data_IF_913922223427
#
_entry.id   IF_913922223427
#
_cell.length_a   1.000
_cell.length_b   1.000
_cell.length_c   1.000
_cell.angle_alpha   90.00
_cell.angle_beta   90.00
_cell.angle_gamma   90.00
#
_symmetry.space_group_name_H-M   'P 1'
#
loop_
_entity.id
_entity.type
_entity.pdbx_description
1 polymer ?
#
# COMPACT_ATOMS: atom_id res chain seq x y z
N UNK A 1 -5.63 16.11 -34.33
CA UNK A 1 -6.50 16.40 -33.31
C UNK A 1 -7.12 17.53 -32.49
N UNK A 2 -6.75 18.38 -31.71
CA UNK A 2 -6.83 19.81 -31.44
C UNK A 2 -6.76 20.67 -32.34
N UNK A 3 -6.22 20.75 -33.69
CA UNK A 3 -6.88 21.38 -34.99
C UNK A 3 -7.80 21.07 -35.52
N UNK A 4 -7.89 19.54 -35.54
CA UNK A 4 -9.34 19.30 -36.12
C UNK A 4 -11.14 18.97 -35.76
N UNK A 5 -10.54 19.27 -34.52
CA UNK A 5 -11.64 20.26 -33.04
C UNK A 5 -11.71 21.45 -33.48
N UNK A 6 -10.93 22.11 -33.36
CA UNK A 6 -11.23 23.78 -33.79
C UNK A 6 -11.58 24.44 -35.29
N UNK A 7 -11.27 23.34 -36.20
CA UNK A 7 -12.40 23.43 -37.60
C UNK A 7 -13.24 22.97 -37.64
N UNK A 8 -13.79 21.94 -37.15
CA UNK A 8 -15.21 21.33 -37.14
C UNK A 8 -15.81 22.49 -35.72
N UNK A 9 -15.89 23.07 -35.19
CA UNK A 9 -16.08 24.11 -33.95
C UNK A 9 -16.44 25.19 -35.21
N UNK A 10 -15.72 25.60 -36.33
CA UNK A 10 -15.97 26.84 -36.87
C UNK A 10 -16.99 26.55 -38.11
N UNK A 11 -16.80 25.37 -38.36
CA UNK A 11 -17.86 25.33 -39.44
C UNK A 11 -18.95 24.79 -38.85
N UNK A 12 -19.19 24.50 -38.02
CA UNK A 12 -20.68 23.93 -37.24
C UNK A 12 -21.21 25.65 -36.61
N UNK A 13 -20.12 25.99 -36.22
CA UNK A 13 -20.93 27.63 -36.07
C UNK A 13 -21.39 28.41 -37.21
N UNK A 14 -20.48 28.19 -38.27
CA UNK A 14 -20.84 29.10 -39.54
C UNK A 14 -22.38 28.16 -40.05
N UNK A 15 -22.30 27.13 -40.20
CA UNK A 15 -23.29 26.54 -40.85
C UNK A 15 -24.66 26.74 -39.62
N UNK A 16 -24.66 26.78 -38.34
CA UNK A 16 -25.59 27.49 -37.40
C UNK A 16 -26.29 28.31 -37.63
N UNK A 17 -25.01 29.60 -38.03
CA UNK A 17 -25.50 31.52 -38.65
C UNK A 17 -26.01 31.27 -39.64
N UNK A 18 -25.52 30.02 -40.84
CA UNK A 18 -26.43 30.30 -42.33
C UNK A 18 -27.87 29.67 -41.60
N UNK A 19 -28.13 28.56 -41.04
CA UNK A 19 -29.76 28.60 -40.97
C UNK A 19 -30.49 29.40 -40.15
N UNK A 20 -30.26 29.92 -39.60
CA UNK A 20 -30.22 30.79 -38.25
C UNK A 20 -30.91 32.03 -39.37
N UNK A 21 -30.22 32.09 -40.13
CA UNK A 21 -30.44 33.34 -41.39
C UNK A 21 -31.56 33.74 -42.02
N UNK A 22 -32.18 31.79 -42.16
CA UNK A 22 -33.26 31.38 -43.28
C UNK A 22 -34.71 31.96 -42.50
N UNK A 23 -35.87 32.42 -43.39
CA UNK A 23 -36.64 32.34 -42.68
C UNK A 23 -37.92 31.62 -42.62
N UNK A 24 -37.47 30.59 -43.73
CA UNK A 24 -38.11 29.35 -44.35
C UNK A 24 -37.45 28.17 -43.88
N UNK A 25 -38.03 27.20 -43.20
CA UNK A 25 -37.28 25.46 -43.12
C UNK A 25 -37.51 24.80 -44.29
N UNK A 26 -37.15 25.13 -45.47
CA UNK A 26 -36.74 24.61 -46.95
C UNK A 26 -36.20 23.18 -46.58
N UNK A 27 -35.95 22.21 -47.65
CA UNK A 27 -35.26 21.19 -47.71
C UNK A 27 -33.40 21.30 -47.43
N UNK A 28 -33.23 22.92 -47.78
CA UNK A 28 -31.92 23.05 -47.68
C UNK A 28 -31.66 23.34 -46.32
N UNK A 29 -32.59 24.00 -45.45
CA UNK A 29 -32.32 24.19 -44.19
C UNK A 29 -32.33 23.04 -43.41
N UNK A 30 -33.16 21.68 -43.77
CA UNK A 30 -32.91 20.45 -42.90
C UNK A 30 -31.58 19.72 -43.43
N UNK A 31 -31.23 19.78 -44.58
CA UNK A 31 -29.98 19.62 -44.87
C UNK A 31 -28.54 19.69 -43.71
N UNK A 32 -28.83 20.96 -44.01
CA UNK A 32 -27.79 21.55 -43.46
C UNK A 32 -27.77 21.67 -41.55
N UNK A 33 -29.22 21.30 -41.32
CA UNK A 33 -29.35 20.62 -39.77
C UNK A 33 -28.98 19.39 -39.81
N UNK A 34 -28.61 18.34 -40.63
CA UNK A 34 -28.41 16.91 -40.41
C UNK A 34 -27.42 17.10 -40.54
N UNK A 35 -26.34 17.44 -40.70
CA UNK A 35 -24.65 17.78 -41.28
C UNK A 35 -24.44 18.45 -39.83
N UNK A 36 -24.82 19.48 -39.67
CA UNK A 36 -25.06 20.26 -38.39
C UNK A 36 -25.00 19.10 -36.81
N UNK A 37 -26.25 18.29 -36.94
CA UNK A 37 -26.19 16.94 -36.19
C UNK A 37 -24.69 15.65 -36.48
N UNK A 38 -24.26 15.75 -37.54
CA UNK A 38 -23.48 14.42 -37.81
C UNK A 38 -22.25 15.41 -37.48
N UNK A 39 -21.76 16.58 -37.82
CA UNK A 39 -20.27 16.85 -37.43
C UNK A 39 -20.51 17.28 -35.98
N UNK A 40 -21.30 17.63 -35.31
CA UNK A 40 -22.03 17.63 -33.68
C UNK A 40 -21.48 16.18 -33.18
N UNK A 41 -22.12 15.59 -33.86
CA UNK A 41 -21.39 14.20 -33.29
C UNK A 41 -19.78 13.70 -33.39
N UNK A 42 -19.08 13.76 -33.96
CA UNK A 42 -17.79 14.02 -35.18
C UNK A 42 -17.04 14.45 -33.81
N UNK A 43 -17.51 16.10 -33.45
CA UNK A 43 -16.84 16.59 -32.79
C UNK A 43 -16.66 16.35 -31.34
N UNK A 44 -17.78 15.93 -30.94
CA UNK A 44 -18.13 14.91 -29.43
C UNK A 44 -17.08 13.99 -29.07
N UNK A 45 -17.05 13.14 -30.50
CA UNK A 45 -16.42 11.73 -30.54
C UNK A 45 -15.19 12.10 -30.17
N UNK A 46 -14.10 13.21 -30.79
CA UNK A 46 -12.80 13.88 -31.22
C UNK A 46 -12.82 14.50 -29.66
N UNK A 47 -13.26 15.28 -29.47
CA UNK A 47 -13.00 15.75 -27.93
C UNK A 47 -12.89 14.71 -26.79
N UNK A 48 -13.47 13.48 -26.46
CA UNK A 48 -13.58 12.54 -26.03
C UNK A 48 -12.13 11.98 -25.92
N UNK A 49 -11.54 11.58 -27.16
CA UNK A 49 -10.13 11.31 -27.72
C UNK A 49 -8.89 12.12 -26.94
N UNK A 50 -9.02 12.79 -27.68
CA UNK A 50 -8.34 14.44 -27.71
C UNK A 50 -8.42 14.24 -26.09
N UNK A 51 -9.35 14.03 -24.84
CA UNK A 51 -9.20 14.77 -23.37
C UNK A 51 -8.51 13.39 -22.80
N UNK A 52 -8.75 11.83 -23.48
CA UNK A 52 -7.91 10.81 -22.57
C UNK A 52 -6.60 11.12 -23.47
N UNK A 53 -6.49 11.46 -24.39
CA UNK A 53 -4.80 11.26 -24.50
C UNK A 53 -4.16 12.49 -24.29
N UNK A 54 -4.48 13.43 -23.96
CA UNK A 54 -3.84 15.14 -22.92
C UNK A 54 -3.66 14.68 -21.80
N UNK A 55 -4.93 13.74 -21.10
CA UNK A 55 -4.53 13.40 -19.45
C UNK A 55 -3.54 12.33 -19.65
N UNK A 56 -2.92 11.29 -20.62
CA UNK A 56 -2.22 10.29 -20.53
C UNK A 56 -1.04 11.00 -20.58
N UNK A 57 -0.63 11.96 -21.71
CA UNK A 57 0.37 12.97 -21.54
C UNK A 57 0.77 13.57 -20.45
N UNK A 58 -0.32 14.25 -20.36
CA UNK A 58 0.02 15.17 -18.14
C UNK A 58 0.32 13.86 -17.87
N UNK A 59 -0.09 13.19 -16.98
CA UNK A 59 -0.19 12.22 -16.54
C UNK A 59 1.45 11.71 -16.46
N UNK A 60 2.03 11.54 -17.76
CA UNK A 60 3.42 10.73 -18.39
C UNK A 60 4.75 11.82 -17.87
N UNK A 61 3.87 13.29 -18.01
CA UNK A 61 4.76 14.70 -17.89
C UNK A 61 4.86 15.13 -16.38
N UNK A 62 3.68 14.76 -15.49
CA UNK A 62 3.70 14.83 -14.12
C UNK A 62 4.54 14.26 -13.21
N UNK A 63 5.36 14.88 -12.29
CA UNK A 63 6.15 14.34 -11.76
C UNK A 63 5.82 14.51 -10.34
N UNK A 64 5.26 13.50 -9.42
CA UNK A 64 4.51 13.29 -8.09
C UNK A 64 5.87 13.54 -6.99
N UNK A 65 5.65 14.52 -6.36
CA UNK A 65 6.74 14.14 -4.87
C UNK A 65 5.26 14.31 -3.75
N UNK A 66 6.01 13.55 -2.95
CA UNK A 66 5.28 13.46 -1.37
C UNK A 66 6.60 13.56 -0.15
N UNK A 67 7.37 14.89 0.33
CA UNK A 67 7.82 15.01 1.14
C UNK A 67 7.40 14.80 2.69
N UNK A 68 8.20 14.51 3.56
CA UNK A 68 7.40 14.77 5.03
C UNK A 68 7.45 16.00 5.51
N UNK A 69 6.18 16.13 6.18
CA UNK A 69 6.41 18.10 6.74
C UNK A 69 8.10 17.90 7.41
N UNK A 70 7.51 16.84 8.61
CA UNK A 70 8.82 16.70 9.46
C UNK A 70 10.20 16.96 9.26
N UNK A 71 10.33 16.37 7.71
CA UNK A 71 11.55 16.22 7.58
C UNK A 71 11.84 17.33 7.24
N UNK A 72 11.17 18.17 5.95
CA UNK A 72 11.43 18.96 5.59
C UNK A 72 11.56 20.43 6.55
N UNK A 73 10.95 20.26 7.56
CA UNK A 73 11.00 21.22 8.44
C UNK A 73 12.32 20.92 9.38
N UNK A 74 12.63 19.76 9.62
CA UNK A 74 14.07 19.48 10.56
C UNK A 74 15.17 20.03 9.44
N UNK A 75 15.21 19.57 7.75
CA UNK A 75 16.12 20.00 7.04
C UNK A 75 16.51 21.22 6.91
N UNK A 76 15.73 22.50 7.27
CA UNK A 76 15.58 23.69 7.22
C UNK A 76 15.90 24.12 8.44
N UNK A 77 15.15 23.83 9.53
CA UNK A 77 15.63 24.58 10.94
C UNK A 77 16.40 23.66 11.73
N UNK A 78 16.89 22.49 11.87
CA UNK A 78 17.71 21.92 12.62
C UNK A 78 19.15 21.45 12.02
N UNK A 79 19.86 21.90 12.59
CA UNK A 79 21.45 21.88 12.46
C UNK A 79 21.79 20.24 12.40
N UNK A 80 22.14 19.45 11.55
CA UNK A 80 22.46 17.72 11.51
C UNK A 80 23.80 17.42 12.40
N UNK A 81 23.69 16.97 13.38
CA UNK A 81 25.00 16.55 13.93
C UNK A 81 25.90 15.88 13.63
N UNK A 82 25.25 14.91 12.83
CA UNK A 82 26.81 14.24 12.13
C UNK A 82 26.05 13.69 10.63
N UNK A 83 26.50 13.24 9.94
CA UNK A 83 26.36 12.80 8.87
C UNK A 83 25.57 11.07 8.96
N UNK A 84 26.04 10.34 9.84
CA UNK A 84 25.22 9.16 10.62
C UNK A 84 23.67 9.13 10.87
N UNK A 85 23.51 10.62 10.93
CA UNK A 85 21.98 11.00 11.87
C UNK A 85 21.11 11.32 10.39
N UNK A 86 20.70 10.04 10.25
CA UNK A 86 19.72 10.13 9.29
C UNK A 86 18.21 10.47 8.71
N UNK A 87 17.50 10.15 10.10
CA UNK A 87 16.65 10.20 10.43
C UNK A 87 15.51 11.31 11.23
N UNK A 88 14.89 11.95 10.90
CA UNK A 88 14.07 12.58 11.61
C UNK A 88 12.80 12.07 12.89
N UNK A 89 12.98 12.56 14.08
CA UNK A 89 11.80 11.90 14.82
C UNK A 89 11.61 12.87 16.03
N UNK A 90 10.18 12.64 16.39
CA UNK A 90 9.16 13.45 16.79
C UNK A 90 10.13 12.93 18.62
N UNK A 91 10.23 14.14 19.50
CA UNK A 91 10.79 13.80 20.91
C UNK A 91 9.10 13.57 21.17
N UNK A 92 8.03 14.13 20.97
CA UNK A 92 6.67 13.34 22.16
C UNK A 92 6.26 12.53 21.36
N UNK A 93 6.57 12.09 20.52
CA UNK A 93 5.59 10.96 19.73
C UNK A 93 4.69 11.45 18.38
N UNK A 94 4.68 12.46 18.73
CA UNK A 94 3.10 12.54 18.12
C UNK A 94 3.57 13.47 16.76
N UNK A 95 3.14 12.57 15.61
CA UNK A 95 3.24 13.20 14.26
C UNK A 95 2.56 14.01 13.90
N UNK A 96 1.73 14.63 14.73
CA UNK A 96 0.88 15.94 14.37
C UNK A 96 2.19 17.38 14.62
N UNK A 97 2.89 17.22 15.51
CA UNK A 97 3.36 18.26 16.20
C UNK A 97 5.08 18.19 15.38
N UNK A 98 4.77 19.18 14.36
CA UNK A 98 5.65 19.30 13.60
C UNK A 98 6.88 20.88 14.14
N UNK A 99 6.60 20.98 14.87
CA UNK A 99 7.16 22.19 15.49
C UNK A 99 8.89 21.80 15.72
N UNK A 100 9.79 22.42 15.33
CA UNK A 100 11.03 22.62 15.30
C UNK A 100 11.82 22.07 16.14
N UNK A 101 11.13 22.72 17.61
CA UNK A 101 11.47 22.27 19.06
C UNK A 101 11.41 20.74 19.10
N UNK A 102 10.07 20.14 19.01
CA UNK A 102 9.64 18.90 18.80
C UNK A 102 10.13 18.07 18.04
N UNK A 103 11.19 18.03 16.86
CA UNK A 103 12.11 17.31 16.32
C UNK A 103 13.04 17.26 16.71
N UNK A 104 14.48 15.69 16.32
CA UNK A 104 15.70 15.93 16.55
C UNK A 104 16.40 15.15 15.23
N UNK A 105 17.22 15.26 14.61
CA UNK A 105 18.15 14.31 14.06
C UNK A 105 18.20 13.35 15.23
N UNK A 106 18.46 11.83 14.42
CA UNK A 106 18.98 10.72 15.20
C UNK A 106 19.70 9.78 14.15
N UNK A 107 20.18 9.04 14.61
CA UNK A 107 20.96 7.44 13.98
C UNK A 107 19.60 6.45 14.25
N UNK A 108 19.99 5.32 13.11
CA UNK A 108 18.94 4.21 13.31
C UNK A 108 18.98 3.88 14.49
N UNK A 109 20.40 3.65 15.32
CA UNK A 109 20.44 3.18 16.68
C UNK A 109 19.46 3.96 17.62
N UNK A 110 19.53 5.13 17.92
CA UNK A 110 18.80 5.80 18.36
C UNK A 110 17.59 5.81 18.66
N UNK A 111 17.17 5.92 16.81
CA UNK A 111 15.67 5.60 16.40
C UNK A 111 15.01 4.52 17.02
N UNK A 112 16.18 3.26 17.33
CA UNK A 112 15.42 1.88 17.70
C UNK A 112 15.17 2.09 18.62
N UNK A 113 16.22 2.65 19.53
CA UNK A 113 16.30 3.00 21.07
C UNK A 113 15.04 3.55 21.45
N UNK A 114 14.22 4.58 20.80
CA UNK A 114 13.33 5.83 20.96
C UNK A 114 12.12 5.10 21.01
N UNK A 115 12.01 4.27 19.76
CA UNK A 115 11.01 3.52 19.81
C UNK A 115 10.47 2.40 20.73
N UNK A 116 11.44 1.71 21.15
CA UNK A 116 11.58 0.56 22.01
C UNK A 116 10.58 1.09 23.31
N UNK A 117 11.39 2.29 23.47
CA UNK A 117 11.08 2.83 24.95
C UNK A 117 9.31 3.30 24.89
N UNK A 118 8.87 3.90 23.90
CA UNK A 118 7.27 3.98 23.54
C UNK A 118 6.20 2.71 24.14
N UNK A 119 5.49 4.00 24.98
CA UNK A 119 4.31 3.11 25.25
C UNK A 119 3.40 2.41 24.86
N UNK A 120 3.11 3.06 23.43
CA UNK A 120 2.60 2.50 22.57
C UNK A 120 3.05 1.09 21.47
N UNK A 121 4.89 1.16 21.78
CA UNK A 121 5.20 0.09 21.12
C UNK A 121 5.33 -1.07 22.14
N UNK A 122 5.68 -0.64 23.97
CA UNK A 122 5.08 -1.62 24.71
C UNK A 122 4.00 -2.10 24.47
N UNK A 123 2.79 -1.72 24.79
CA UNK A 123 1.66 -1.88 24.98
C UNK A 123 1.06 -3.32 23.69
N UNK A 124 2.01 -2.48 22.25
CA UNK A 124 1.32 -3.77 21.34
C UNK A 124 2.43 -4.94 21.62
N UNK A 125 3.80 -4.64 21.61
CA UNK A 125 4.35 -6.05 22.35
C UNK A 125 3.69 -7.26 23.25
N UNK A 126 3.42 -6.16 24.25
CA UNK A 126 2.43 -6.91 25.58
C UNK A 126 1.23 -7.38 25.11
N UNK A 127 0.43 -6.72 24.20
CA UNK A 127 -1.15 -7.20 23.48
C UNK A 127 -0.44 -8.50 22.86
N UNK A 128 0.05 -8.66 21.90
CA UNK A 128 0.99 -9.63 21.13
C UNK A 128 1.72 -10.78 21.90
N UNK A 129 2.53 -10.61 23.21
CA UNK A 129 2.45 -11.89 23.92
C UNK A 129 1.27 -12.00 24.73
N UNK A 130 0.25 -11.36 24.89
CA UNK A 130 -1.09 -12.19 25.18
C UNK A 130 -1.59 -12.93 24.22
N UNK A 131 -1.79 -12.16 23.02
CA UNK A 131 -2.15 -12.48 22.11
C UNK A 131 -1.59 -13.70 21.21
N UNK A 132 -0.05 -14.09 21.79
CA UNK A 132 0.66 -15.31 20.87
C UNK A 132 -0.26 -16.46 20.72
N UNK A 133 -0.48 -16.83 19.61
CA UNK A 133 -1.38 -17.72 19.23
C UNK A 133 -1.32 -19.13 20.56
N UNK A 134 -2.10 -18.92 21.47
CA UNK A 134 -2.26 -20.21 22.18
C UNK A 134 -2.97 -21.48 21.65
N UNK A 135 -1.61 -22.02 20.63
CA UNK A 135 -2.12 -23.44 20.12
C UNK A 135 -3.68 -23.51 19.59
N UNK A 136 -4.73 -22.68 19.21
CA UNK A 136 -5.54 -22.59 18.64
C UNK A 136 -5.57 -21.72 17.14
N UNK A 137 -4.52 -20.93 16.77
CA UNK A 137 -4.42 -20.66 15.85
C UNK A 137 -4.40 -22.20 14.65
N UNK A 138 -5.64 -22.19 13.30
CA UNK A 138 -5.51 -22.95 12.66
C UNK A 138 -4.61 -23.25 11.68
N UNK A 139 -3.60 -21.84 11.82
CA UNK A 139 -2.12 -22.16 10.83
C UNK A 139 -0.97 -22.61 11.33
N UNK A 140 -1.04 -23.13 12.70
CA UNK A 140 -0.29 -24.29 14.02
C UNK A 140 0.27 -25.74 12.97
N UNK A 141 0.98 -25.64 12.44
CA UNK A 141 1.57 -27.27 12.16
C UNK A 141 1.30 -28.23 13.11
N UNK A 142 1.97 -27.89 14.57
CA UNK A 142 2.18 -28.37 15.58
C UNK A 142 1.46 -27.54 17.17
N UNK A 143 0.60 -28.25 17.63
CA UNK A 143 0.00 -28.14 18.73
C UNK A 143 0.34 -28.92 20.17
N UNK A 144 0.24 -28.41 21.10
CA UNK A 144 0.41 -29.03 22.26
C UNK A 144 0.05 -31.21 22.11
N UNK A 145 -1.50 -30.68 21.52
CA UNK A 145 -1.74 -32.46 21.65
C UNK A 145 -0.88 -33.08 21.22
N UNK A 146 -0.32 -32.90 19.41
CA UNK A 146 0.19 -33.33 18.77
C UNK A 146 1.68 -33.51 19.33
N UNK A 147 2.14 -32.26 20.04
CA UNK A 147 3.89 -32.37 20.64
C UNK A 147 3.72 -33.50 21.52
N UNK A 148 2.26 -34.00 22.29
CA UNK A 148 2.33 -34.92 23.27
C UNK A 148 2.34 -36.32 22.82
N UNK A 149 1.94 -36.11 21.10
CA UNK A 149 1.53 -37.57 21.01
C UNK A 149 2.89 -37.99 20.10
N UNK A 150 3.69 -36.95 19.28
CA UNK A 150 5.43 -37.08 19.04
C UNK A 150 6.30 -37.72 20.09
N UNK A 151 5.89 -36.86 21.56
CA UNK A 151 7.02 -37.37 22.46
C UNK A 151 6.25 -38.76 23.20
N UNK A 152 5.24 -39.15 22.80
CA UNK A 152 4.85 -40.15 23.22
C UNK A 152 5.52 -41.31 22.10
N UNK A 153 5.26 -41.09 21.07
CA UNK A 153 5.73 -41.90 20.01
C UNK A 153 7.31 -42.22 19.99
N UNK A 154 7.73 -41.16 20.15
CA UNK A 154 9.59 -40.96 20.01
C UNK A 154 9.45 -42.30 21.87
N UNK A 155 9.26 -41.73 22.53
CA UNK A 155 9.06 -43.09 23.60
C UNK A 155 8.80 -44.22 23.23
N UNK A 156 8.12 -44.70 22.32
CA UNK A 156 7.91 -45.83 21.92
C UNK A 156 9.00 -46.61 21.02
N UNK A 157 9.59 -45.67 20.80
CA UNK A 157 10.57 -45.75 19.81
C UNK A 157 10.94 -46.11 18.14
N UNK A 158 9.57 -45.06 17.84
CA UNK A 158 9.31 -44.61 16.40
C UNK A 158 10.83 -44.00 15.78
N UNK A 159 11.02 -44.67 14.60
CA UNK A 159 12.28 -43.15 13.85
C UNK A 159 11.46 -41.78 13.85
N UNK A 160 12.35 -41.04 13.84
CA UNK A 160 12.12 -39.29 13.68
C UNK A 160 12.11 -38.96 12.57
N UNK A 161 12.20 -40.14 11.33
CA UNK A 161 12.14 -39.72 10.16
C UNK A 161 11.04 -40.04 9.89
N UNK A 162 10.30 -40.84 10.44
CA UNK A 162 8.91 -41.62 9.78
C UNK A 162 8.25 -40.30 10.71
N UNK A 163 8.01 -40.14 11.67
CA UNK A 163 7.40 -38.84 12.28
C UNK A 163 7.47 -37.48 11.53
N UNK A 164 8.60 -37.18 11.15
CA UNK A 164 9.06 -35.97 10.55
C UNK A 164 7.67 -35.93 9.13
N UNK A 165 8.24 -37.01 8.56
CA UNK A 165 6.72 -37.38 7.29
C UNK A 165 5.77 -37.25 7.58
N UNK A 166 4.84 -37.89 8.80
CA UNK A 166 3.50 -37.85 9.26
C UNK A 166 3.40 -36.52 9.51
N UNK A 167 3.95 -35.46 10.51
CA UNK A 167 3.35 -34.37 10.97
C UNK A 167 4.12 -33.07 10.21
N UNK A 168 4.67 -33.64 8.93
CA UNK A 168 5.00 -32.45 7.73
C UNK A 168 5.92 -31.54 8.60
N UNK A 169 6.85 -31.99 9.43
CA UNK A 169 7.63 -31.41 9.98
C UNK A 169 9.20 -31.95 9.75
N UNK A 170 9.97 -30.84 10.28
CA UNK A 170 11.68 -31.14 9.56
C UNK A 170 12.20 -32.09 11.27
N UNK A 171 12.97 -33.32 10.56
CA UNK A 171 13.56 -34.25 11.46
C UNK A 171 14.50 -33.06 12.76
N UNK A 172 15.11 -31.99 12.26
CA UNK A 172 15.57 -31.32 13.83
C UNK A 172 14.52 -30.51 14.58
N UNK A 173 13.44 -30.24 13.68
CA UNK A 173 12.30 -29.72 14.61
C UNK A 173 12.35 -30.88 15.68
N UNK A 174 11.92 -32.35 15.50
CA UNK A 174 11.74 -33.14 16.32
C UNK A 174 12.51 -33.79 17.24
N UNK A 175 14.23 -33.29 16.81
CA UNK A 175 15.18 -33.62 17.35
C UNK A 175 15.10 -32.31 18.69
N UNK A 176 14.75 -31.28 18.58
CA UNK A 176 14.84 -30.50 19.22
C UNK A 176 13.43 -30.19 20.42
N UNK A 177 12.58 -31.27 19.88
CA UNK A 177 11.39 -31.52 20.78
C UNK A 177 11.93 -32.53 21.65
N UNK A 178 12.52 -33.60 21.01
CA UNK A 178 13.32 -34.57 21.91
C UNK A 178 14.37 -34.22 22.65
N UNK A 179 15.34 -33.02 22.63
CA UNK A 179 16.06 -32.36 23.61
C UNK A 179 15.55 -31.86 24.29
N UNK A 180 13.91 -31.09 24.24
CA UNK A 180 13.48 -29.97 25.37
C UNK A 180 14.35 -29.03 24.95
N UNK A 181 14.61 -28.74 24.02
CA UNK A 181 15.00 -27.02 23.65
C UNK A 181 13.70 -26.71 22.98
N UNK A 182 12.88 -27.13 22.36
CA UNK A 182 11.57 -26.72 22.25
C UNK A 182 10.32 -27.53 22.41
N UNK A 183 8.86 -26.89 22.82
CA UNK A 183 8.55 -27.19 23.94
C UNK A 183 8.58 -28.56 25.57
N UNK A 184 9.34 -27.33 25.82
CA UNK A 184 9.98 -27.83 27.25
C UNK A 184 8.77 -28.35 28.12
N UNK A 185 7.90 -26.66 28.14
CA UNK A 185 6.99 -27.23 28.93
C UNK A 185 5.75 -27.84 28.71
N UNK A 186 5.75 -28.85 27.30
CA UNK A 186 4.70 -30.11 27.38
C UNK A 186 5.21 -31.00 27.92
N UNK A 187 4.59 -31.60 29.06
CA UNK A 187 5.14 -32.80 29.50
C UNK A 187 4.37 -34.04 29.43
N UNK A 188 5.15 -35.49 29.05
CA UNK A 188 3.77 -36.56 29.22
C UNK A 188 3.41 -36.77 30.69
N UNK A 189 2.16 -36.59 30.96
CA UNK A 189 2.08 -37.32 32.45
C UNK A 189 2.29 -38.54 32.78
N UNK A 190 2.86 -38.54 33.68
CA UNK A 190 3.32 -40.22 34.31
C UNK A 190 2.07 -41.46 33.81
#
# INVERSE_FOLDING_TARGET
MKEQIMLLIREIGKMRTRNKAKRIQDASYFEVEQKIKEQTELLNGLKVIYQRELRSSNLKRTINRGELIHRLVATYFLEKPSPGHTLVAHRDRNKLNNRVENLCWMTQEENTAHQRTSPHVKAALAKRKEQRPTEKGKTYKLTSTKVLLIKKRIQEGVALRTLAKNFKVTETQLLRIKRGENWAHVKLQS
#
